data_IF_936303933871
#
_entry.id   IF_936303933871
#
_cell.length_a   1.000
_cell.length_b   1.000
_cell.length_c   1.000
_cell.angle_alpha   90.00
_cell.angle_beta   90.00
_cell.angle_gamma   90.00
#
_symmetry.space_group_name_H-M   'P 1'
#
loop_
_entity.id
_entity.type
_entity.pdbx_description
1 polymer ?
#
# COMPACT_ATOMS: atom_id res chain seq x y z
N UNK A 1 -15.02 64.83 -3.90
CA UNK A 1 -15.35 63.68 -3.22
C UNK A 1 -15.72 62.81 -4.10
N UNK A 2 -16.04 63.24 -5.41
CA UNK A 2 -16.19 61.56 -6.16
C UNK A 2 -14.65 60.41 -6.57
N UNK A 3 -14.11 61.36 -6.74
CA UNK A 3 -12.84 61.11 -7.06
C UNK A 3 -11.85 59.54 -5.85
N UNK A 4 -12.00 59.99 -5.13
CA UNK A 4 -11.80 59.32 -3.73
C UNK A 4 -12.41 57.62 -3.79
N UNK A 5 -13.85 57.60 -4.44
CA UNK A 5 -14.81 56.49 -4.24
C UNK A 5 -13.93 55.64 -5.59
N UNK A 6 -13.76 56.42 -6.97
CA UNK A 6 -13.32 55.87 -7.82
C UNK A 6 -11.91 54.94 -8.05
N UNK A 7 -11.01 55.31 -7.15
CA UNK A 7 -9.54 54.86 -6.75
C UNK A 7 -9.88 54.07 -5.65
N UNK A 8 -10.58 53.97 -5.04
CA UNK A 8 -11.37 52.85 -3.84
C UNK A 8 -11.68 51.69 -4.69
N UNK A 9 -12.76 52.18 -5.65
CA UNK A 9 -13.21 51.29 -6.39
C UNK A 9 -12.23 50.07 -6.90
N UNK A 10 -11.18 51.16 -8.14
CA UNK A 10 -10.65 50.53 -8.50
C UNK A 10 -9.18 49.61 -7.90
N UNK A 11 -8.82 50.08 -7.19
CA UNK A 11 -8.11 49.03 -5.90
C UNK A 11 -8.89 47.66 -5.48
N UNK A 12 -9.72 47.83 -4.96
CA UNK A 12 -10.63 47.11 -4.28
C UNK A 12 -11.09 46.10 -6.10
N UNK A 13 -11.36 46.35 -7.37
CA UNK A 13 -10.87 45.28 -8.11
C UNK A 13 -10.04 45.19 -8.37
N UNK A 14 -8.72 45.60 -8.61
CA UNK A 14 -7.58 44.94 -8.88
C UNK A 14 -6.94 44.15 -7.88
N UNK A 15 -7.36 44.62 -6.59
CA UNK A 15 -6.90 43.19 -5.58
C UNK A 15 -7.87 41.97 -5.46
N UNK A 16 -9.09 42.02 -5.94
CA UNK A 16 -9.84 41.07 -6.01
C UNK A 16 -9.59 40.30 -7.12
N UNK A 17 -9.17 40.78 -8.26
CA UNK A 17 -8.81 39.85 -9.69
C UNK A 17 -7.12 39.15 -9.51
N UNK A 18 -6.37 39.80 -8.52
CA UNK A 18 -5.11 39.21 -8.14
C UNK A 18 -5.18 37.47 -7.10
N UNK A 19 -6.10 37.88 -6.31
CA UNK A 19 -6.81 37.07 -5.66
C UNK A 19 -7.16 35.82 -6.11
N UNK A 20 -8.17 36.27 -7.11
CA UNK A 20 -8.73 35.03 -8.00
C UNK A 20 -7.66 34.36 -8.85
N UNK A 21 -6.51 35.22 -9.42
CA UNK A 21 -5.47 34.52 -10.24
C UNK A 21 -4.33 33.48 -9.20
N UNK A 22 -4.45 34.01 -8.22
CA UNK A 22 -3.66 33.37 -7.50
C UNK A 22 -4.07 32.17 -6.53
N UNK A 23 -5.55 32.48 -6.19
CA UNK A 23 -6.39 31.39 -5.64
C UNK A 23 -6.42 30.28 -6.89
N UNK A 24 -6.79 30.42 -8.32
CA UNK A 24 -6.73 29.79 -9.59
C UNK A 24 -5.40 29.15 -10.03
N UNK A 25 -4.49 29.95 -9.85
CA UNK A 25 -2.89 29.21 -10.15
C UNK A 25 -2.75 27.90 -8.78
N UNK A 26 -3.00 28.28 -7.78
CA UNK A 26 -3.06 27.52 -6.70
C UNK A 26 -3.58 26.00 -7.32
N UNK A 27 -4.89 26.52 -7.40
CA UNK A 27 -5.97 25.14 -7.51
C UNK A 27 -5.15 24.13 -9.09
N UNK A 28 -4.70 25.22 -9.91
CA UNK A 28 -4.14 24.25 -11.29
C UNK A 28 -2.52 23.19 -10.61
N UNK A 29 -1.82 23.95 -10.21
CA UNK A 29 -0.40 23.70 -9.11
C UNK A 29 -1.06 22.14 -8.71
N UNK A 30 -2.16 22.47 -7.26
CA UNK A 30 -2.48 21.14 -6.90
C UNK A 30 -2.91 20.10 -7.45
N UNK A 31 -3.63 20.64 -8.71
CA UNK A 31 -4.43 19.34 -9.42
C UNK A 31 -3.30 18.46 -10.10
N UNK A 32 -1.65 19.27 -10.73
CA UNK A 32 -0.85 18.74 -11.64
C UNK A 32 0.07 17.95 -10.04
N UNK A 33 0.27 18.49 -9.11
CA UNK A 33 0.96 17.57 -8.05
C UNK A 33 -0.31 16.25 -7.60
N UNK A 34 -1.14 16.23 -7.74
CA UNK A 34 -2.00 15.39 -7.69
C UNK A 34 -2.05 14.13 -8.76
N UNK A 35 -2.14 14.58 -9.55
CA UNK A 35 -1.82 13.44 -11.19
C UNK A 35 -0.13 13.15 -11.26
N UNK A 36 0.64 13.85 -10.58
CA UNK A 36 2.03 13.41 -10.83
C UNK A 36 2.03 12.34 -9.44
N UNK A 37 1.44 12.34 -8.64
CA UNK A 37 1.56 11.44 -7.44
C UNK A 37 0.35 10.10 -8.04
N UNK A 38 -0.72 10.45 -8.50
CA UNK A 38 -1.09 9.57 -8.92
C UNK A 38 -0.28 8.43 -10.52
N UNK A 39 0.62 9.19 -10.89
CA UNK A 39 1.60 8.37 -11.85
C UNK A 39 2.49 7.86 -11.09
N UNK A 40 2.85 8.24 -9.82
CA UNK A 40 3.82 7.91 -9.18
C UNK A 40 3.11 7.00 -8.70
N UNK A 41 2.47 6.57 -7.99
CA UNK A 41 1.81 5.26 -7.67
C UNK A 41 1.77 4.15 -8.61
N UNK A 42 0.42 4.68 -9.75
CA UNK A 42 0.45 3.89 -10.75
C UNK A 42 1.78 3.15 -11.04
N UNK A 43 3.03 3.71 -11.34
CA UNK A 43 4.18 3.14 -11.75
C UNK A 43 4.73 2.11 -10.79
N UNK A 44 4.48 2.65 -9.38
CA UNK A 44 4.74 1.04 -8.47
C UNK A 44 4.14 0.54 -8.44
N UNK A 45 3.12 0.38 -8.91
CA UNK A 45 1.99 -0.72 -8.56
C UNK A 45 2.33 -1.98 -9.77
N UNK A 46 2.66 -1.18 -10.77
CA UNK A 46 2.91 -2.02 -12.23
C UNK A 46 4.31 -2.43 -11.90
N UNK A 47 5.09 -1.90 -11.08
CA UNK A 47 6.70 -2.02 -10.70
C UNK A 47 6.14 -3.82 -9.83
N UNK A 48 5.60 -3.81 -9.12
CA UNK A 48 5.29 -4.68 -7.67
C UNK A 48 4.31 -5.69 -8.36
N UNK A 49 3.63 -5.73 -9.13
CA UNK A 49 3.33 -6.67 -9.91
C UNK A 49 3.91 -7.36 -11.38
N UNK A 50 4.87 -6.98 -11.69
CA UNK A 50 6.00 -7.13 -12.48
C UNK A 50 6.83 -8.17 -11.44
N UNK A 51 7.28 -7.46 -10.11
CA UNK A 51 8.28 -8.51 -9.23
C UNK A 51 7.37 -9.56 -9.05
N UNK A 52 6.30 -9.33 -8.56
CA UNK A 52 5.00 -10.88 -8.54
C UNK A 52 5.08 -11.79 -9.12
N UNK A 53 5.13 -11.14 -10.38
CA UNK A 53 5.10 -12.23 -11.48
C UNK A 53 6.28 -12.89 -11.77
N UNK A 54 7.51 -12.10 -11.78
CA UNK A 54 8.81 -12.92 -11.90
C UNK A 54 9.15 -13.99 -10.97
N UNK A 55 8.60 -13.61 -9.33
CA UNK A 55 8.82 -14.47 -8.28
C UNK A 55 8.17 -15.57 -8.10
N UNK A 56 6.60 -15.87 -9.00
CA UNK A 56 6.14 -16.85 -9.47
C UNK A 56 6.46 -17.59 -10.60
N UNK A 57 7.20 -16.96 -11.24
CA UNK A 57 7.54 -17.81 -12.70
C UNK A 57 9.26 -18.32 -11.81
N UNK A 58 9.95 -17.49 -11.01
CA UNK A 58 11.22 -18.46 -10.87
C UNK A 58 10.67 -19.55 -10.02
N UNK A 59 9.80 -19.38 -9.11
CA UNK A 59 8.94 -20.48 -8.49
C UNK A 59 8.43 -21.57 -9.40
N UNK A 60 8.00 -21.33 -10.08
CA UNK A 60 7.37 -22.06 -11.33
C UNK A 60 8.84 -23.33 -11.98
N UNK A 61 10.01 -22.22 -12.21
CA UNK A 61 10.76 -23.24 -13.02
C UNK A 61 11.49 -23.71 -11.72
N UNK A 62 11.46 -23.42 -10.64
CA UNK A 62 12.40 -24.37 -9.92
C UNK A 62 11.49 -25.76 -9.32
N UNK A 63 10.44 -26.43 -10.31
CA UNK A 63 9.98 -27.88 -10.65
C UNK A 63 10.68 -28.57 -11.41
N UNK A 64 11.98 -28.59 -12.16
CA UNK A 64 12.41 -29.43 -13.12
C UNK A 64 13.15 -30.16 -11.24
N UNK A 65 13.24 -29.73 -10.54
CA UNK A 65 14.13 -31.01 -9.74
C UNK A 65 13.01 -31.36 -8.37
N UNK A 66 12.99 -32.44 -8.22
CA UNK A 66 12.19 -32.59 -6.92
C UNK A 66 12.66 -32.86 -5.68
N UNK A 67 13.53 -32.24 -4.86
CA UNK A 67 13.28 -31.51 -3.80
C UNK A 67 12.52 -30.71 -3.18
N UNK A 68 12.03 -31.55 -1.73
CA UNK A 68 11.01 -30.85 -1.19
C UNK A 68 11.73 -29.54 -0.35
N UNK A 69 11.99 -28.63 -1.15
CA UNK A 69 12.09 -27.20 -0.49
C UNK A 69 11.16 -26.88 0.03
N UNK A 70 10.89 -26.46 1.20
CA UNK A 70 9.53 -25.74 1.86
C UNK A 70 9.53 -24.42 0.96
N UNK A 71 8.53 -24.56 0.66
CA UNK A 71 7.34 -23.64 -0.47
C UNK A 71 8.17 -21.98 0.19
N UNK A 72 9.06 -21.53 -0.24
CA UNK A 72 9.87 -20.25 0.49
C UNK A 72 8.74 -18.51 0.07
N UNK A 73 8.36 -18.79 1.35
CA UNK A 73 7.30 -17.23 1.48
C UNK A 73 8.52 -16.22 1.56
N UNK A 74 8.22 -15.61 0.65
CA UNK A 74 8.61 -14.45 0.54
C UNK A 74 8.72 -12.96 1.81
N UNK A 75 9.37 -12.73 1.98
CA UNK A 75 9.44 -11.37 3.01
C UNK A 75 8.58 -10.59 3.03
N UNK A 76 7.97 -9.94 1.95
CA UNK A 76 6.65 -9.07 1.77
C UNK A 76 5.34 -10.02 1.81
N UNK A 77 5.15 -11.39 1.58
CA UNK A 77 3.86 -12.39 1.78
C UNK A 77 4.21 -12.68 3.13
N UNK A 78 5.44 -12.84 3.75
CA UNK A 78 5.14 -12.65 5.19
C UNK A 78 4.59 -11.63 6.03
N UNK A 79 5.03 -10.40 5.43
CA UNK A 79 3.97 -8.87 6.07
C UNK A 79 2.71 -9.16 6.01
N UNK A 80 2.07 -9.76 4.90
CA UNK A 80 1.08 -9.68 4.42
C UNK A 80 0.07 -10.37 5.01
N UNK A 81 0.74 -11.66 5.62
CA UNK A 81 0.15 -12.80 6.18
C UNK A 81 0.02 -12.50 7.75
N UNK A 82 1.60 -11.82 8.24
CA UNK A 82 1.29 -11.13 9.51
C UNK A 82 0.12 -10.16 9.99
N UNK A 83 -0.40 -9.15 8.65
CA UNK A 83 -1.24 -8.41 8.84
C UNK A 83 -2.52 -9.01 8.70
N UNK A 84 -2.90 -9.69 8.04
CA UNK A 84 -4.39 -10.71 7.53
C UNK A 84 -4.12 -11.33 9.28
N UNK A 85 -3.27 -11.98 9.82
CA UNK A 85 -3.26 -12.68 11.10
C UNK A 85 -4.02 -11.99 12.24
N UNK A 86 -3.50 -10.71 11.94
CA UNK A 86 -4.01 -9.24 13.24
C UNK A 86 -4.92 -9.30 13.05
N UNK A 87 -5.67 -9.19 12.13
CA UNK A 87 -7.30 -8.59 11.35
C UNK A 87 -7.95 -9.43 11.81
N UNK A 88 -7.28 -11.10 11.58
CA UNK A 88 -8.20 -12.07 12.37
C UNK A 88 -8.39 -12.51 13.73
N UNK A 89 -7.32 -11.88 14.40
CA UNK A 89 -7.05 -12.12 15.71
C UNK A 89 -8.48 -11.07 16.46
N UNK A 90 -8.20 -10.08 15.68
CA UNK A 90 -9.15 -8.86 16.56
C UNK A 90 -10.40 -9.03 16.44
N UNK A 91 -11.03 -9.70 14.78
CA UNK A 91 -12.30 -9.87 14.41
C UNK A 91 -13.30 -10.65 15.25
N UNK A 92 -12.45 -12.00 15.00
CA UNK A 92 -13.11 -13.09 15.88
C UNK A 92 -12.11 -13.24 17.50
N UNK A 93 -11.56 -12.47 17.78
CA UNK A 93 -11.43 -12.28 19.07
C UNK A 93 -10.28 -13.64 19.53
N UNK A 94 -9.72 -14.22 18.74
CA UNK A 94 -8.83 -15.29 19.16
C UNK A 94 -8.02 -15.06 20.37
N UNK A 95 -7.99 -16.18 21.13
CA UNK A 95 -7.58 -15.80 22.37
C UNK A 95 -6.15 -16.72 22.38
N UNK A 96 -4.60 -16.27 22.71
CA UNK A 96 -3.29 -16.09 22.36
C UNK A 96 -2.95 -17.86 21.90
N UNK A 97 -3.53 -18.69 22.94
CA UNK A 97 -3.53 -20.15 23.06
C UNK A 97 -3.75 -20.92 21.42
N UNK A 98 -4.72 -20.26 20.33
CA UNK A 98 -5.24 -20.71 19.35
C UNK A 98 -4.26 -19.85 18.30
N UNK A 99 -3.11 -18.94 18.51
CA UNK A 99 -2.82 -18.06 17.91
C UNK A 99 -1.72 -18.79 16.90
N UNK A 100 -1.57 -20.19 17.38
CA UNK A 100 -0.25 -20.62 16.18
C UNK A 100 -0.79 -21.77 15.63
N UNK A 101 -1.81 -22.25 15.60
CA UNK A 101 -2.81 -23.14 15.21
C UNK A 101 -3.53 -22.24 13.92
N UNK A 102 -3.77 -20.71 14.27
CA UNK A 102 -4.55 -19.63 13.07
C UNK A 102 -3.55 -19.13 11.85
N UNK A 103 -2.21 -19.25 12.82
CA UNK A 103 -0.92 -18.48 12.36
C UNK A 103 -0.87 -19.50 10.64
N UNK A 104 -0.80 -21.41 11.61
CA UNK A 104 -0.65 -22.09 10.59
C UNK A 104 -1.24 -22.29 9.41
N UNK A 105 -2.78 -22.30 9.73
CA UNK A 105 -3.72 -22.96 8.85
C UNK A 105 -3.85 -21.56 7.48
N UNK A 106 -3.64 -20.33 8.18
CA UNK A 106 -3.48 -19.02 7.47
C UNK A 106 -2.83 -19.32 6.78
N UNK A 107 -1.76 -19.97 6.63
CA UNK A 107 -0.15 -20.14 5.58
C UNK A 107 -0.41 -21.48 4.83
N UNK A 108 -0.36 -21.77 5.30
CA UNK A 108 -1.09 -23.55 4.67
C UNK A 108 -1.72 -23.19 3.89
N UNK A 109 -3.25 -21.97 4.02
CA UNK A 109 -4.03 -21.59 2.70
C UNK A 109 -3.18 -21.08 1.52
N UNK A 110 -2.49 -20.35 1.71
CA UNK A 110 -1.49 -19.32 1.36
C UNK A 110 -0.89 -19.80 0.60
N UNK A 111 0.22 -20.76 0.99
CA UNK A 111 1.02 -21.46 0.19
C UNK A 111 0.71 -22.52 -0.13
N UNK A 112 -0.26 -23.28 0.06
CA UNK A 112 -0.69 -24.96 -0.19
C UNK A 112 0.34 -25.85 -0.01
N UNK A 113 1.46 -25.73 0.66
CA UNK A 113 2.22 -26.78 1.27
C UNK A 113 2.10 -27.20 2.48
N UNK A 114 2.39 -28.07 2.78
CA UNK A 114 2.24 -28.96 4.29
C UNK A 114 3.48 -28.65 5.22
N UNK A 115 4.84 -28.47 4.68
CA UNK A 115 5.73 -28.16 5.40
C UNK A 115 5.73 -26.21 5.41
N UNK A 116 5.50 -26.15 6.69
CA UNK A 116 5.80 -24.51 7.09
C UNK A 116 7.14 -24.18 7.89
N UNK A 117 8.10 -23.00 7.75
CA UNK A 117 9.01 -22.54 8.51
C UNK A 117 8.50 -22.37 9.57
N UNK A 118 8.69 -22.83 10.96
CA UNK A 118 8.66 -22.73 12.01
C UNK A 118 9.11 -20.89 12.61
N UNK A 119 10.45 -20.66 11.77
CA UNK A 119 10.58 -19.10 12.12
C UNK A 119 9.59 -18.86 11.87
N UNK A 120 8.96 -18.61 10.25
CA UNK A 120 7.48 -17.83 9.68
C UNK A 120 6.80 -18.05 11.04
N UNK A 121 6.36 -19.00 11.23
CA UNK A 121 5.15 -18.95 12.38
C UNK A 121 4.97 -17.99 13.59
N UNK A 122 6.77 -17.80 14.32
CA UNK A 122 6.62 -17.49 15.38
C UNK A 122 6.90 -16.40 14.93
N UNK A 123 7.57 -15.49 14.15
CA UNK A 123 7.31 -14.04 13.48
C UNK A 123 6.03 -13.38 13.47
N UNK A 124 5.38 -14.48 12.62
CA UNK A 124 3.87 -13.86 12.70
C UNK A 124 3.21 -14.14 13.89
N UNK A 125 3.30 -14.60 15.10
CA UNK A 125 2.52 -14.45 16.11
C UNK A 125 3.40 -13.74 16.94
N UNK A 126 4.41 -12.95 16.73
CA UNK A 126 5.32 -12.31 17.48
C UNK A 126 4.41 -11.06 17.75
N UNK A 127 4.39 -10.19 18.96
CA UNK A 127 3.55 -9.23 19.08
C UNK A 127 4.38 -7.84 18.70
#
# INVERSE_FOLDING_TARGET
MVETHMEVARAAIETSFRLRHHSLAGTASFRRDMDHSRRAIEASRELLKRLRQRHRDDMARGWEDPDPTPASVSAFDADILRSAFRALVRDMSVPECQWRDLAESLVREYVGCEQIDVGLLDWITHK
#
